data_IF_197003939133
#
_entry.id   IF_197003939133
#
_cell.length_a   1.000
_cell.length_b   1.000
_cell.length_c   1.000
_cell.angle_alpha   90.00
_cell.angle_beta   90.00
_cell.angle_gamma   90.00
#
_symmetry.space_group_name_H-M   'P 1'
#
loop_
_entity.id
_entity.type
_entity.pdbx_description
1 polymer ?
#
# COMPACT_ATOMS: atom_id res chain seq x y z
N UNK A 1 3.74 -1.62 -15.10
CA UNK A 1 3.51 -1.03 -13.09
C UNK A 1 5.13 -1.80 -12.92
N UNK A 2 5.56 -0.66 -12.76
CA UNK A 2 7.04 -1.10 -11.57
C UNK A 2 7.13 -0.61 -10.06
N UNK A 3 7.51 -1.74 -9.63
CA UNK A 3 7.74 -2.06 -8.17
C UNK A 3 9.53 -1.69 -7.99
N UNK A 4 9.60 -0.85 -6.72
CA UNK A 4 10.52 -0.68 -6.41
C UNK A 4 9.92 -0.72 -4.64
N UNK A 5 11.08 -1.23 -4.40
CA UNK A 5 10.94 -1.65 -2.83
C UNK A 5 12.38 -1.24 -2.66
N UNK A 6 12.21 -0.24 -1.11
CA UNK A 6 13.18 -0.27 -0.47
C UNK A 6 13.42 -0.08 1.32
N UNK A 7 14.59 -0.73 1.69
CA UNK A 7 14.46 -1.15 3.07
C UNK A 7 15.99 -0.59 3.77
N UNK A 8 15.27 -0.28 4.63
CA UNK A 8 15.73 0.98 5.55
C UNK A 8 15.51 0.74 7.11
N UNK A 9 16.82 0.59 8.09
CA UNK A 9 16.53 -0.08 9.41
C UNK A 9 15.02 -0.92 9.76
N UNK A 10 15.11 -1.42 9.20
CA UNK A 10 13.67 -2.30 9.61
C UNK A 10 12.54 -1.82 9.03
N UNK A 11 12.38 -0.54 7.79
CA UNK A 11 11.54 -0.34 7.88
C UNK A 11 11.38 -0.56 6.33
N UNK A 12 9.83 -0.57 5.84
CA UNK A 12 9.60 -1.44 4.09
C UNK A 12 9.57 -0.48 3.67
N UNK A 13 10.08 0.48 2.53
CA UNK A 13 9.31 1.37 1.72
C UNK A 13 8.31 1.15 0.26
N UNK A 14 7.79 0.63 -0.27
CA UNK A 14 6.81 0.14 -1.41
C UNK A 14 6.49 1.40 -2.60
N UNK A 15 7.11 1.88 -3.28
CA UNK A 15 6.94 2.70 -4.46
C UNK A 15 6.02 2.27 -5.97
N UNK A 16 5.02 2.34 -5.99
CA UNK A 16 4.27 1.98 -7.07
C UNK A 16 4.46 3.40 -8.56
N UNK A 17 4.88 2.59 -9.69
CA UNK A 17 4.65 3.46 -10.63
C UNK A 17 3.50 2.46 -12.27
N UNK A 18 1.89 2.98 -11.82
CA UNK A 18 0.84 2.48 -12.83
C UNK A 18 -0.37 2.21 -11.90
N UNK A 19 -0.85 1.93 -12.51
CA UNK A 19 -2.67 1.42 -11.99
C UNK A 19 -2.28 0.02 -10.86
N UNK A 20 -3.17 0.18 -9.64
CA UNK A 20 -3.41 -0.94 -9.04
C UNK A 20 -4.84 -1.50 -9.05
N UNK A 21 -4.53 -2.51 -10.13
CA UNK A 21 -5.69 -3.21 -11.24
C UNK A 21 -5.38 -5.03 -11.04
N UNK A 22 -6.39 -5.68 -10.55
CA UNK A 22 -6.86 -7.71 -10.26
C UNK A 22 -5.39 -7.60 -11.59
N UNK A 23 -5.25 -7.46 -12.88
CA UNK A 23 -4.07 -7.55 -13.66
C UNK A 23 -2.75 -8.22 -13.07
N UNK A 24 -2.52 -7.65 -12.02
CA UNK A 24 -1.03 -7.67 -11.99
C UNK A 24 -0.94 -8.03 -10.38
N UNK A 25 -1.96 -8.07 -9.10
CA UNK A 25 -1.95 -8.24 -7.81
C UNK A 25 -1.50 -9.08 -7.32
N UNK A 26 -1.47 -10.75 -7.84
CA UNK A 26 -1.33 -12.01 -7.66
C UNK A 26 0.07 -12.18 -7.61
N UNK A 27 0.83 -11.89 -8.13
CA UNK A 27 2.40 -11.90 -8.39
C UNK A 27 3.19 -10.71 -7.53
N UNK A 28 2.66 -9.85 -7.24
CA UNK A 28 2.55 -8.27 -6.79
C UNK A 28 2.55 -8.59 -4.94
N UNK A 29 1.24 -9.48 -4.93
CA UNK A 29 1.37 -9.76 -3.45
C UNK A 29 2.06 -10.52 -2.92
N UNK A 30 2.91 -11.36 -3.21
CA UNK A 30 3.28 -12.57 -3.03
C UNK A 30 5.10 -11.76 -2.87
N UNK A 31 5.38 -11.32 -3.81
CA UNK A 31 6.83 -10.67 -3.66
C UNK A 31 6.64 -9.77 -2.78
N UNK A 32 5.70 -9.05 -2.60
CA UNK A 32 5.86 -7.75 -1.28
C UNK A 32 5.57 -8.59 0.15
N UNK A 33 4.93 -9.45 0.25
CA UNK A 33 4.85 -10.32 1.06
C UNK A 33 6.53 -10.81 1.73
N UNK A 34 7.06 -11.50 0.58
CA UNK A 34 8.54 -11.97 0.80
C UNK A 34 9.12 -10.89 1.35
N UNK A 35 9.36 -9.91 0.65
CA UNK A 35 10.16 -8.24 1.05
C UNK A 35 9.81 -7.68 2.08
N UNK A 36 9.02 -7.49 2.61
CA UNK A 36 8.36 -6.77 3.78
C UNK A 36 8.30 -8.04 4.85
N UNK A 37 8.70 -9.06 4.56
CA UNK A 37 8.01 -9.90 5.78
C UNK A 37 9.28 -9.62 7.15
N UNK A 38 9.92 -9.40 7.33
CA UNK A 38 10.50 -8.81 8.52
C UNK A 38 10.55 -7.23 8.84
N UNK A 39 9.62 -6.50 8.42
CA UNK A 39 9.20 -5.36 8.48
C UNK A 39 8.24 -4.93 9.54
N UNK A 40 8.31 -4.07 10.48
CA UNK A 40 7.25 -3.91 11.22
C UNK A 40 6.43 -2.91 10.23
N UNK A 41 7.16 -1.65 10.47
CA UNK A 41 6.07 -0.41 9.57
C UNK A 41 6.25 -0.68 7.67
N UNK A 42 5.70 -0.67 7.51
CA UNK A 42 5.34 -0.23 6.15
C UNK A 42 4.89 0.73 5.35
N UNK A 43 5.43 1.50 4.72
CA UNK A 43 5.31 2.80 3.45
C UNK A 43 4.95 2.23 2.78
N UNK A 44 3.85 2.44 1.81
CA UNK A 44 3.57 2.25 0.38
C UNK A 44 2.83 3.53 -0.30
N UNK A 45 4.41 3.97 -1.16
CA UNK A 45 4.15 5.37 -2.21
C UNK A 45 3.37 5.04 -3.08
N UNK A 46 1.56 5.60 -3.24
CA UNK A 46 1.00 5.71 -4.63
C UNK A 46 0.83 7.33 -5.14
N UNK A 47 2.09 7.60 -4.87
CA UNK A 47 2.07 9.37 -5.49
C UNK A 47 2.03 9.18 -7.15
N UNK A 48 2.47 7.86 -7.71
CA UNK A 48 2.18 7.49 -9.30
C UNK A 48 1.25 6.56 -9.56
N UNK A 49 -0.04 6.44 -8.51
CA UNK A 49 -0.83 5.29 -8.68
C UNK A 49 -2.05 5.77 -9.31
N UNK A 50 -2.58 6.25 -10.67
CA UNK A 50 -3.56 6.83 -10.72
C UNK A 50 -5.12 6.06 -11.10
N UNK A 51 -4.90 5.02 -11.14
CA UNK A 51 -6.32 4.32 -10.61
C UNK A 51 -6.13 3.15 -9.86
N UNK A 52 -7.13 3.00 -8.59
CA UNK A 52 -7.33 1.53 -7.84
C UNK A 52 -8.58 0.86 -7.93
N UNK A 53 -8.67 -0.50 -8.36
CA UNK A 53 -9.85 -1.07 -7.98
C UNK A 53 -9.79 -1.79 -7.04
N UNK A 54 -11.27 -2.70 -6.90
CA UNK A 54 -11.46 -3.17 -5.76
C UNK A 54 -10.54 -4.05 -5.38
N UNK A 55 -9.34 -5.05 -6.25
CA UNK A 55 -8.52 -5.66 -6.06
C UNK A 55 -7.56 -5.20 -5.69
N UNK A 56 -7.04 -3.12 -5.97
CA UNK A 56 -6.24 -3.02 -5.08
C UNK A 56 -6.27 -2.66 -4.05
N UNK A 57 -7.77 -2.72 -3.60
CA UNK A 57 -8.21 -1.91 -2.04
C UNK A 57 -8.10 -3.55 -1.66
N UNK A 58 -8.31 -4.70 -2.16
CA UNK A 58 -8.29 -5.60 -1.53
C UNK A 58 -7.01 -5.96 -0.68
N UNK A 59 -5.83 -5.54 -1.81
CA UNK A 59 -4.14 -6.02 -2.01
C UNK A 59 -3.88 -5.26 -0.60
N UNK A 60 -4.26 -3.89 -0.03
CA UNK A 60 -3.88 -2.78 0.39
C UNK A 60 -4.91 -3.55 2.11
N UNK A 61 -5.66 -3.62 2.41
CA UNK A 61 -6.29 -4.35 3.20
C UNK A 61 -5.31 -6.01 3.92
N UNK A 62 -5.37 -6.41 3.09
CA UNK A 62 -4.74 -7.67 3.00
C UNK A 62 -3.33 -7.87 4.41
N UNK A 63 -2.37 -6.51 3.36
CA UNK A 63 -1.29 -6.33 3.65
C UNK A 63 -1.47 -5.24 5.17
N UNK A 64 -2.13 -4.62 5.77
CA UNK A 64 -2.83 -4.19 7.21
C UNK A 64 -2.84 -4.96 7.78
N UNK A 65 -3.60 -6.10 7.65
CA UNK A 65 -4.09 -7.61 8.65
C UNK A 65 -2.80 -7.88 8.91
N UNK A 66 -2.11 -8.43 8.14
CA UNK A 66 -1.00 -8.98 7.96
C UNK A 66 0.18 -8.10 8.97
N UNK A 67 0.19 -7.19 8.65
CA UNK A 67 0.92 -6.38 9.57
C UNK A 67 0.89 -5.98 10.99
N UNK A 68 -0.67 -5.63 11.22
CA UNK A 68 -0.95 -5.72 12.80
C UNK A 68 -0.84 -7.11 13.32
N UNK A 69 -1.38 -7.89 12.23
CA UNK A 69 -0.90 -9.51 13.07
C UNK A 69 0.54 -9.91 13.87
N UNK A 70 1.63 -9.21 13.25
CA UNK A 70 2.75 -8.44 13.83
C UNK A 70 3.43 -7.52 14.66
N UNK A 71 2.15 -6.76 14.97
CA UNK A 71 2.52 -5.56 16.05
C UNK A 71 2.98 -3.94 15.26
N UNK A 72 2.18 -4.72 13.48
CA UNK A 72 3.09 -3.54 12.84
C UNK A 72 2.11 -2.81 11.93
N UNK A 73 2.13 -2.27 11.20
CA UNK A 73 1.51 -1.21 10.59
C UNK A 73 1.55 -0.72 9.13
N UNK A 74 0.67 -0.56 8.07
CA UNK A 74 0.68 0.51 6.87
C UNK A 74 0.74 1.83 6.61
N UNK A 75 1.16 3.04 6.08
CA UNK A 75 1.34 3.99 6.33
C UNK A 75 1.20 3.56 4.70
N UNK A 76 0.12 4.73 4.03
CA UNK A 76 -0.24 5.17 2.84
C UNK A 76 0.19 7.02 2.60
N UNK A 77 1.22 6.84 1.55
CA UNK A 77 2.03 8.03 1.09
C UNK A 77 1.25 8.11 -0.26
N UNK A 78 1.18 9.46 -0.45
CA UNK A 78 0.69 9.88 -1.96
C UNK A 78 -0.25 9.65 -2.55
N UNK A 79 -1.25 10.25 -1.88
CA UNK A 79 -2.95 9.43 -1.53
C UNK A 79 -3.49 10.62 -2.94
N UNK A 80 -3.81 9.78 -4.58
CA UNK A 80 -4.55 10.70 -5.17
C UNK A 80 -5.97 10.63 -5.06
N UNK A 81 -6.25 11.75 -5.46
CA UNK A 81 -8.02 12.31 -5.45
C UNK A 81 -9.07 11.10 -5.29
N UNK A 82 -8.22 10.01 -6.54
CA UNK A 82 -8.84 8.86 -6.97
C UNK A 82 -9.54 7.80 -6.13
N UNK A 83 -7.68 7.64 -5.73
CA UNK A 83 -7.84 6.83 -4.19
C UNK A 83 -8.50 7.00 -3.12
N UNK A 84 -8.49 8.54 -3.23
CA UNK A 84 -9.50 8.84 -2.08
C UNK A 84 -10.80 8.62 -1.98
N UNK A 85 -11.60 8.81 -3.13
CA UNK A 85 -12.68 8.71 -3.46
C UNK A 85 -12.95 7.30 -3.49
N UNK A 86 -12.46 6.40 -3.94
CA UNK A 86 -12.64 5.00 -3.82
C UNK A 86 -12.51 4.63 -2.09
N UNK A 87 -11.41 5.05 -1.39
CA UNK A 87 -11.68 4.45 0.18
C UNK A 87 -12.75 5.09 0.67
N UNK A 88 -13.04 6.45 0.40
CA UNK A 88 -14.57 6.73 0.86
C UNK A 88 -15.66 6.09 0.20
N UNK A 89 -16.08 5.69 -0.50
CA UNK A 89 -16.83 4.73 -1.21
C UNK A 89 -17.32 3.59 -0.53
N UNK A 90 -15.71 3.01 -0.30
CA UNK A 90 -15.74 1.86 1.07
C UNK A 90 -15.75 1.99 2.12
N UNK A 91 -15.86 3.02 2.93
CA UNK A 91 -15.93 3.37 4.16
C UNK A 91 -14.64 2.76 4.80
N UNK A 92 -13.54 3.58 3.99
CA UNK A 92 -12.07 2.79 4.46
C UNK A 92 -11.22 3.94 4.77
N UNK A 93 -11.67 5.21 4.78
CA UNK A 93 -10.54 6.59 5.23
C UNK A 93 -10.28 6.52 6.32
N UNK A 94 -10.58 5.88 7.08
CA UNK A 94 -10.26 5.76 8.46
C UNK A 94 -8.95 4.70 8.65
N UNK A 95 -9.23 3.98 8.04
CA UNK A 95 -9.19 2.19 7.97
C UNK A 95 -7.34 2.05 7.93
N UNK A 96 -6.56 2.95 7.46
CA UNK A 96 -5.31 2.98 7.04
C UNK A 96 -4.75 4.61 7.35
N UNK A 97 -3.16 3.90 8.11
CA UNK A 97 -2.48 5.57 8.56
C UNK A 97 -2.29 6.19 6.99
N UNK A 98 -2.32 7.59 6.96
CA UNK A 98 -2.35 8.78 6.17
C UNK A 98 -0.83 9.56 6.52
N UNK A 99 0.29 9.15 5.90
CA UNK A 99 1.55 10.14 6.38
C UNK A 99 1.05 11.03 5.19
N UNK A 100 0.86 12.35 5.60
CA UNK A 100 0.58 13.76 5.10
C UNK A 100 2.07 13.83 4.79
N UNK A 101 2.23 14.17 3.61
CA UNK A 101 3.62 14.57 2.92
C UNK A 101 3.76 16.07 3.58
N UNK A 102 4.93 15.56 4.40
CA UNK A 102 5.68 16.70 4.77
C UNK A 102 5.92 18.36 3.67
N UNK A 103 4.89 19.03 3.48
CA UNK A 103 5.33 20.29 2.25
C UNK A 103 6.76 20.91 2.88
#
# INVERSE_FOLDING_TARGET
>A
MAMNITKLDGACSIRLDGDLTIFQIADFHSQLLAECQDAQNVTFDLSDVNEVDTAGVQLLISLQKQLNSVDGNLLLAGQSEQLLNTLNAFNLSGYFESTEGIS
#
